data_IF_899101889376
#
_entry.id   IF_899101889376
#
_cell.length_a   1.000
_cell.length_b   1.000
_cell.length_c   1.000
_cell.angle_alpha   90.00
_cell.angle_beta   90.00
_cell.angle_gamma   90.00
#
_symmetry.space_group_name_H-M   'P 1'
#
loop_
_entity.id
_entity.type
_entity.pdbx_description
1 polymer ?
#
# COMPACT_ATOMS: atom_id res chain seq x y z
N UNK A 1 13.17 -14.73 17.04
CA UNK A 1 12.44 -13.22 17.48
C UNK A 1 13.76 -11.97 17.47
N UNK A 2 13.14 -11.64 16.12
CA UNK A 2 13.69 -10.17 15.69
C UNK A 2 14.19 -8.97 16.88
N UNK A 3 15.18 -8.73 17.14
CA UNK A 3 15.90 -7.26 18.31
C UNK A 3 15.02 -6.76 17.58
N UNK A 4 14.61 -5.94 16.48
CA UNK A 4 14.23 -4.50 15.81
C UNK A 4 12.96 -4.20 16.79
N UNK A 5 12.10 -5.36 17.12
CA UNK A 5 10.87 -4.87 17.69
C UNK A 5 10.73 -4.58 19.18
N UNK A 6 12.47 -4.86 19.78
CA UNK A 6 12.35 -4.59 21.68
C UNK A 6 12.82 -3.10 21.50
N UNK A 7 13.64 -2.84 20.42
CA UNK A 7 14.46 -1.61 20.15
C UNK A 7 13.50 -0.66 19.90
N UNK A 8 12.30 -0.65 19.01
CA UNK A 8 11.53 0.40 18.86
C UNK A 8 10.41 0.93 19.80
N UNK A 9 10.09 -0.18 20.91
CA UNK A 9 9.27 0.10 21.82
C UNK A 9 9.84 1.05 22.51
N UNK A 10 11.26 0.91 22.96
CA UNK A 10 12.06 1.44 23.99
C UNK A 10 12.50 3.24 23.13
N UNK A 11 12.53 3.58 21.88
CA UNK A 11 12.81 4.79 21.06
C UNK A 11 11.40 5.23 21.57
N UNK A 12 10.47 4.63 21.15
CA UNK A 12 9.20 5.21 20.83
C UNK A 12 8.58 5.92 22.82
N UNK A 13 8.99 4.98 23.72
CA UNK A 13 8.74 5.33 25.55
C UNK A 13 9.70 6.68 25.45
N UNK A 14 10.75 6.68 25.12
CA UNK A 14 11.81 7.70 25.57
C UNK A 14 11.48 9.00 24.77
N UNK A 15 10.83 8.87 23.56
CA UNK A 15 10.16 10.24 22.64
C UNK A 15 9.13 10.46 23.48
N UNK A 16 8.13 9.70 23.80
CA UNK A 16 7.01 9.74 24.62
C UNK A 16 6.95 10.76 25.88
N UNK A 17 8.69 10.43 26.43
CA UNK A 17 8.62 11.32 27.28
C UNK A 17 9.11 12.30 27.46
N UNK A 18 9.80 12.39 26.74
CA UNK A 18 10.65 13.93 26.12
C UNK A 18 9.60 15.11 26.00
N UNK A 19 8.13 14.74 24.69
CA UNK A 19 8.13 15.31 24.25
C UNK A 19 6.83 15.57 25.06
N UNK A 20 6.59 15.20 26.12
CA UNK A 20 5.59 14.80 27.34
C UNK A 20 4.14 14.47 26.48
N UNK A 21 4.17 13.31 25.50
CA UNK A 21 3.14 13.10 24.81
C UNK A 21 2.07 12.09 26.13
N UNK A 22 1.50 12.21 26.08
CA UNK A 22 0.00 12.16 26.94
C UNK A 22 -0.71 10.85 26.45
N UNK A 23 -0.54 10.65 25.65
CA UNK A 23 -1.83 9.66 24.65
C UNK A 23 -1.02 9.42 23.54
N UNK A 24 -0.98 7.98 22.98
CA UNK A 24 -0.70 7.83 21.63
C UNK A 24 -1.30 5.94 21.83
N UNK A 25 -1.28 6.07 20.36
CA UNK A 25 -2.62 4.43 20.20
C UNK A 25 -1.27 3.94 18.69
N UNK A 26 -1.30 2.74 19.27
CA UNK A 26 -1.11 1.86 18.14
C UNK A 26 -2.30 1.62 17.32
N UNK A 27 -2.06 1.45 16.19
CA UNK A 27 -3.54 1.11 15.13
C UNK A 27 -2.71 0.35 14.19
N UNK A 28 -3.06 -0.54 13.88
CA UNK A 28 -2.95 -1.66 12.13
C UNK A 28 -3.16 -0.36 11.21
N UNK A 29 -2.32 -0.74 10.18
CA UNK A 29 -2.38 -0.66 9.25
C UNK A 29 -3.88 -1.17 8.46
N UNK A 30 -5.12 -0.25 7.79
CA UNK A 30 -6.19 -0.58 7.93
C UNK A 30 -6.20 -1.46 5.48
N UNK A 31 -6.39 -2.63 5.72
CA UNK A 31 -6.48 -2.98 4.12
C UNK A 31 -7.55 -2.36 3.32
N UNK A 32 -8.24 -1.32 3.71
CA UNK A 32 -9.28 -0.76 2.96
C UNK A 32 -9.89 0.76 3.72
N UNK A 33 -9.25 1.78 2.47
CA UNK A 33 -10.11 2.81 2.90
C UNK A 33 -10.80 3.79 1.79
N UNK A 34 -11.84 4.96 2.33
CA UNK A 34 -12.41 5.52 1.53
C UNK A 34 -11.94 7.11 1.41
N UNK A 35 -11.11 7.38 0.27
CA UNK A 35 -10.76 8.78 0.40
C UNK A 35 -11.84 9.31 -1.15
N UNK A 36 -12.49 10.48 -0.65
CA UNK A 36 -13.23 10.71 -1.51
C UNK A 36 -14.15 9.96 -2.02
N UNK A 37 -14.68 9.71 -3.34
CA UNK A 37 -15.52 8.35 -3.87
C UNK A 37 -14.90 7.07 -3.88
N UNK A 38 -13.67 7.46 -4.28
CA UNK A 38 -12.76 6.01 -4.45
C UNK A 38 -12.63 5.76 -3.03
N UNK A 39 -12.71 3.80 -3.19
CA UNK A 39 -12.64 2.62 -2.44
C UNK A 39 -10.69 2.47 -2.88
N UNK A 40 -9.94 2.29 -1.58
CA UNK A 40 -8.84 2.13 -1.67
C UNK A 40 -8.25 0.87 -1.00
N UNK A 41 -7.62 0.28 -1.58
CA UNK A 41 -7.53 -0.99 -1.25
C UNK A 41 -5.47 -1.29 -0.49
N UNK A 42 -5.01 -1.43 0.33
CA UNK A 42 -3.95 -1.73 0.47
C UNK A 42 -3.32 -3.71 0.52
N UNK A 43 -3.07 -3.74 -0.46
CA UNK A 43 -2.39 -5.23 -0.83
C UNK A 43 -0.97 -5.13 0.12
N UNK A 44 -0.74 -5.68 0.80
CA UNK A 44 0.30 -5.76 1.48
C UNK A 44 1.49 -7.51 1.14
N UNK A 45 2.37 -7.66 1.90
CA UNK A 45 3.40 -8.95 1.62
C UNK A 45 2.20 -10.73 1.93
N UNK A 46 0.98 -10.37 2.42
CA UNK A 46 0.37 -11.39 2.47
C UNK A 46 -0.85 -11.40 1.08
N UNK A 47 -0.95 -10.61 0.62
CA UNK A 47 -0.72 -10.96 -1.43
C UNK A 47 -2.76 -11.03 -1.07
N UNK A 48 -3.69 -10.72 0.00
CA UNK A 48 -4.97 -11.24 0.11
C UNK A 48 -5.62 -9.96 -1.11
N UNK A 49 -6.80 -10.45 -1.74
CA UNK A 49 -7.33 -9.48 -2.36
C UNK A 49 -8.01 -8.70 -1.58
N UNK A 50 -8.71 -7.60 -2.35
CA UNK A 50 -9.88 -6.36 -2.04
C UNK A 50 -11.28 -7.50 -2.07
N UNK A 51 -12.35 -7.42 -0.76
CA UNK A 51 -13.00 -8.00 -0.70
C UNK A 51 -14.34 -7.44 -2.02
N UNK A 52 -14.71 -8.58 -2.70
CA UNK A 52 -16.06 -8.65 -3.86
C UNK A 52 -16.84 -7.54 -3.94
N UNK A 53 -17.16 -6.95 -2.50
CA UNK A 53 -18.31 -5.80 -2.93
C UNK A 53 -17.96 -4.21 -3.29
N UNK A 54 -16.47 -4.32 -3.26
CA UNK A 54 -15.98 -2.94 -4.08
C UNK A 54 -15.12 -2.91 -5.20
N UNK A 55 -16.49 -3.05 -6.05
CA UNK A 55 -15.42 -2.89 -7.42
C UNK A 55 -14.71 -1.87 -7.79
N UNK A 56 -13.37 -2.18 -8.60
CA UNK A 56 -12.60 -1.42 -9.05
C UNK A 56 -11.90 -0.05 -8.03
N UNK A 57 -11.04 -1.48 -7.11
CA UNK A 57 -10.28 -0.39 -6.05
C UNK A 57 -9.02 0.68 -6.62
N UNK A 58 -8.30 1.65 -6.25
CA UNK A 58 -7.29 2.17 -7.02
C UNK A 58 -6.16 1.03 -5.48
N UNK A 59 -5.60 0.80 -6.20
CA UNK A 59 -4.72 -0.58 -5.77
C UNK A 59 -3.50 -0.06 -5.31
N UNK A 60 -3.10 0.01 -4.06
CA UNK A 60 -2.11 0.38 -3.38
C UNK A 60 -1.26 -1.16 -2.95
N UNK A 61 -0.13 -1.26 -4.09
CA UNK A 61 0.62 -2.53 -3.68
C UNK A 61 2.24 -2.49 -2.77
N UNK A 62 2.35 -3.04 -1.59
CA UNK A 62 3.62 -2.67 -0.62
C UNK A 62 3.96 -4.34 -0.33
N UNK A 63 5.49 -4.21 -0.23
CA UNK A 63 6.34 -5.09 0.35
C UNK A 63 6.43 -6.33 -0.53
N UNK A 64 6.32 -6.55 -1.77
CA UNK A 64 6.49 -7.13 -2.57
C UNK A 64 6.26 -8.51 -2.60
N UNK A 65 4.44 -8.82 -2.68
CA UNK A 65 3.60 -9.52 -2.11
C UNK A 65 4.48 -10.67 -3.79
N UNK A 66 4.12 -11.61 -3.32
CA UNK A 66 4.75 -12.93 -4.78
C UNK A 66 3.04 -12.90 -5.56
N UNK A 67 2.15 -11.95 -6.09
CA UNK A 67 1.28 -12.39 -6.84
C UNK A 67 1.40 -12.59 -8.32
N UNK A 68 0.46 -13.20 -8.78
CA UNK A 68 0.29 -13.18 -10.37
C UNK A 68 -0.43 -12.18 -10.71
N UNK A 69 -0.04 -11.07 -11.76
CA UNK A 69 -1.10 -9.82 -12.01
C UNK A 69 -2.12 -9.94 -12.67
N UNK A 70 -1.81 -10.80 -13.24
CA UNK A 70 -2.85 -11.23 -14.30
C UNK A 70 -3.68 -11.26 -13.97
N UNK A 71 -4.04 -12.71 -13.26
CA UNK A 71 -5.34 -13.05 -12.62
C UNK A 71 -5.34 -11.78 -11.82
N UNK A 72 -4.76 -11.25 -10.86
CA UNK A 72 -4.93 -9.66 -9.79
C UNK A 72 -6.22 -9.13 -10.75
N UNK A 73 -5.56 -8.70 -11.57
CA UNK A 73 -6.25 -7.17 -12.73
C UNK A 73 -7.17 -7.61 -13.48
N UNK A 74 -7.44 -9.21 -13.87
CA UNK A 74 -8.98 -9.90 -14.46
C UNK A 74 -10.04 -9.83 -13.33
N UNK A 75 -9.43 -10.18 -12.34
CA UNK A 75 -10.41 -10.19 -11.24
C UNK A 75 -10.98 -9.33 -9.92
N UNK A 76 -9.56 -8.35 -9.94
CA UNK A 76 -10.09 -6.78 -9.17
C UNK A 76 -10.66 -5.84 -9.79
N UNK A 77 -10.36 -5.65 -11.28
CA UNK A 77 -10.26 -4.92 -12.13
C UNK A 77 -10.15 -3.43 -11.53
N UNK A 78 -8.43 -2.98 -11.07
CA UNK A 78 -8.46 -1.53 -10.89
C UNK A 78 -8.71 -0.29 -11.29
N UNK A 79 -8.99 0.33 -10.78
CA UNK A 79 -9.25 1.86 -11.65
C UNK A 79 -7.64 2.07 -11.74
N UNK A 80 -6.83 1.93 -10.88
CA UNK A 80 -4.80 2.18 -10.99
C UNK A 80 -4.46 1.36 -10.15
N UNK A 81 -3.36 0.67 -10.14
CA UNK A 81 -2.14 0.39 -9.59
C UNK A 81 -1.21 1.52 -9.09
N UNK A 82 -0.66 1.29 -7.81
CA UNK A 82 0.51 2.04 -7.38
C UNK A 82 1.21 0.92 -6.87
N UNK A 83 2.51 1.39 -7.01
CA UNK A 83 3.23 0.36 -6.02
C UNK A 83 4.54 1.43 -5.61
N UNK A 84 4.63 1.01 -3.99
CA UNK A 84 5.21 2.05 -3.13
C UNK A 84 6.79 1.71 -3.10
N UNK A 85 7.81 2.26 -2.25
CA UNK A 85 9.08 2.17 -2.74
C UNK A 85 9.44 1.00 -1.79
N UNK A 86 8.66 0.19 -0.75
CA UNK A 86 9.31 -0.79 -0.17
C UNK A 86 9.20 -2.01 -1.21
N UNK A 87 8.68 -2.07 -2.26
CA UNK A 87 8.40 -3.30 -3.52
C UNK A 87 9.77 -3.32 -3.88
N UNK A 88 10.42 -4.12 -4.48
CA UNK A 88 11.06 -4.84 -5.50
C UNK A 88 11.55 -4.38 -6.71
N UNK A 89 12.33 -3.57 -7.32
CA UNK A 89 12.36 -3.00 -8.73
C UNK A 89 11.76 -4.10 -9.92
N UNK A 90 12.83 -5.29 -9.17
CA UNK A 90 12.06 -5.94 -10.90
C UNK A 90 10.96 -6.67 -10.15
N UNK A 91 10.02 -6.59 -9.15
CA UNK A 91 8.36 -6.97 -8.92
C UNK A 91 7.82 -5.50 -9.84
N UNK A 92 7.74 -4.42 -9.24
CA UNK A 92 7.71 -2.98 -10.15
C UNK A 92 7.76 -3.07 -11.64
N UNK A 93 8.70 -3.84 -12.19
CA UNK A 93 8.81 -3.21 -13.56
C UNK A 93 8.27 -5.05 -13.99
N UNK A 94 8.01 -5.73 -13.47
CA UNK A 94 7.01 -6.63 -13.90
C UNK A 94 5.82 -6.56 -13.84
N UNK A 95 5.10 -5.64 -13.04
CA UNK A 95 3.97 -5.55 -12.61
C UNK A 95 3.60 -4.24 -13.93
N UNK A 96 4.61 -3.21 -13.72
CA UNK A 96 3.84 -2.31 -14.63
C UNK A 96 3.99 -2.59 -16.17
N UNK A 97 4.97 -3.41 -16.87
CA UNK A 97 4.55 -4.44 -17.66
C UNK A 97 2.71 -4.98 -18.10
N UNK A 98 2.59 -5.71 -17.61
CA UNK A 98 1.54 -6.51 -16.99
C UNK A 98 0.06 -5.25 -16.72
N UNK A 99 0.31 -4.59 -16.06
CA UNK A 99 -0.40 -3.51 -16.30
C UNK A 99 -1.09 -2.64 -17.35
N UNK A 100 0.67 -2.14 -18.69
CA UNK A 100 0.50 -1.38 -19.53
C UNK A 100 -0.41 -2.81 -20.23
N UNK A 101 0.22 -3.48 -20.29
CA UNK A 101 -0.80 -4.90 -21.50
C UNK A 101 -2.41 -4.83 -20.77
N UNK A 102 -2.93 -5.05 -20.21
CA UNK A 102 -4.57 -4.76 -19.52
C UNK A 102 -5.00 -3.35 -19.71
N UNK A 103 -4.11 -2.43 -20.41
CA UNK A 103 -4.56 -1.32 -20.43
C UNK A 103 -4.88 -0.16 -18.94
N UNK A 104 -4.20 -0.82 -17.67
CA UNK A 104 -4.98 -0.46 -16.45
C UNK A 104 -3.39 0.64 -16.25
N UNK A 105 -3.69 1.81 -15.75
CA UNK A 105 -2.79 2.68 -15.07
C UNK A 105 -1.73 2.48 -13.93
N UNK A 106 -0.78 2.66 -14.49
CA UNK A 106 0.37 2.21 -13.19
C UNK A 106 0.91 3.66 -12.86
N UNK A 107 1.39 3.41 -11.45
CA UNK A 107 2.32 4.41 -10.54
C UNK A 107 3.20 3.84 -10.06
N UNK A 108 4.36 4.19 -9.95
CA UNK A 108 5.47 3.89 -8.94
C UNK A 108 6.14 4.96 -7.84
N UNK A 109 6.18 5.21 -6.73
CA UNK A 109 6.73 6.23 -6.00
C UNK A 109 8.22 6.39 -6.31
N UNK A 110 8.98 5.20 -6.76
CA UNK A 110 10.05 4.50 -6.45
C UNK A 110 10.48 5.65 -8.03
N UNK A 111 10.01 5.56 -8.48
CA UNK A 111 10.38 6.10 -10.28
C UNK A 111 9.94 8.02 -10.01
N UNK A 112 8.65 8.36 -9.35
CA UNK A 112 8.20 9.81 -8.75
C UNK A 112 8.20 10.73 -7.49
N UNK A 113 9.04 9.66 -6.81
CA UNK A 113 9.12 9.95 -5.25
C UNK A 113 7.51 10.13 -4.60
N UNK A 114 7.12 10.60 -4.91
CA UNK A 114 5.63 10.61 -4.29
C UNK A 114 4.46 10.25 -4.97
N UNK A 115 3.00 10.07 -4.33
CA UNK A 115 1.98 9.86 -5.00
C UNK A 115 0.78 11.36 -4.47
N UNK A 116 0.70 12.31 -5.34
CA UNK A 116 -0.16 13.48 -4.84
C UNK A 116 -1.87 13.37 -5.00
N UNK A 117 -2.34 12.92 -3.66
CA UNK A 117 -3.79 12.80 -3.58
C UNK A 117 -4.47 14.30 -3.61
N UNK A 118 -4.91 14.43 -4.76
CA UNK A 118 -6.17 15.71 -4.41
C UNK A 118 -7.45 15.45 -4.07
N UNK A 119 -7.53 16.04 -2.97
CA UNK A 119 -8.64 16.11 -1.90
C UNK A 119 -9.51 17.29 -2.55
N UNK A 120 -10.27 17.41 -3.21
CA UNK A 120 -11.64 17.99 -3.37
C UNK A 120 -12.33 18.71 -1.85
N UNK A 121 -11.46 19.57 -1.14
CA UNK A 121 -12.68 20.12 -0.20
C UNK A 121 -13.86 21.04 -0.40
#
# INVERSE_FOLDING_TARGET
MTRDTIRSKYLVATYRIGEQIKHHQFRDIASGYRIGENYWFVMDRLGIYPPANNSSPVLLVTQSPKINMERLLDSVQPKQVIADGSNYLSYIQRWKKTCLQKGIPFYATVEKGAYLLKSEY
#
